data_IF_619402110746
#
_entry.id   IF_619402110746
#
_cell.length_a   1.000
_cell.length_b   1.000
_cell.length_c   1.000
_cell.angle_alpha   90.00
_cell.angle_beta   90.00
_cell.angle_gamma   90.00
#
_symmetry.space_group_name_H-M   'P 1'
#
loop_
_entity.id
_entity.type
_entity.pdbx_description
1 polymer ?
#
# COMPACT_ATOMS: atom_id res chain seq x y z
N UNK A 1 -2.72 7.11 -0.05
CA UNK A 1 -1.41 6.99 -0.11
C UNK A 1 -0.08 7.58 0.32
N UNK A 2 0.46 7.27 0.99
CA UNK A 2 1.39 8.56 1.58
C UNK A 2 2.92 7.80 2.10
N UNK A 3 3.68 6.91 1.12
CA UNK A 3 5.54 6.17 1.15
C UNK A 3 5.94 6.87 1.84
N UNK A 4 5.45 8.68 2.04
CA UNK A 4 6.82 9.37 2.51
C UNK A 4 6.75 9.31 3.67
N UNK A 5 5.30 9.73 4.44
CA UNK A 5 5.17 8.81 6.29
C UNK A 5 5.71 7.65 6.27
N UNK A 6 6.13 6.14 5.41
CA UNK A 6 6.79 5.33 6.16
C UNK A 6 8.01 5.78 6.07
N UNK A 7 8.84 6.89 5.25
CA UNK A 7 10.41 6.61 5.11
C UNK A 7 10.46 7.38 6.32
N UNK A 8 9.96 8.63 6.44
CA UNK A 8 9.85 9.61 7.79
C UNK A 8 10.04 8.72 9.33
N UNK A 9 8.98 7.98 9.50
CA UNK A 9 8.70 6.64 10.34
C UNK A 9 9.71 5.79 10.82
N UNK A 10 10.52 5.43 9.72
CA UNK A 10 11.13 4.47 9.41
C UNK A 10 13.13 5.15 9.55
N UNK A 11 12.97 6.27 9.85
CA UNK A 11 14.02 7.08 9.20
C UNK A 11 15.13 6.16 7.65
N UNK A 12 14.10 6.04 6.78
CA UNK A 12 14.65 5.47 5.39
C UNK A 12 14.87 6.66 4.49
N UNK A 13 15.58 6.74 3.48
CA UNK A 13 15.98 7.52 2.11
C UNK A 13 14.73 6.53 1.25
N UNK A 14 14.63 7.31 0.33
CA UNK A 14 13.67 7.08 -0.92
C UNK A 14 14.92 6.29 -1.71
N UNK A 15 16.19 6.39 -1.86
CA UNK A 15 17.26 5.84 -2.63
C UNK A 15 17.65 3.93 -1.78
N UNK A 16 17.56 3.94 -0.75
CA UNK A 16 17.31 3.18 0.36
C UNK A 16 16.39 1.96 -0.13
N UNK A 17 14.75 2.71 -0.06
CA UNK A 17 13.74 1.66 -0.37
C UNK A 17 13.84 1.17 -1.70
N UNK A 18 13.97 2.30 -3.08
CA UNK A 18 14.25 1.64 -4.02
C UNK A 18 15.34 0.69 -4.23
N UNK A 19 16.53 0.25 -3.46
CA UNK A 19 17.34 -0.54 -3.56
C UNK A 19 17.08 -1.87 -2.93
N UNK A 20 15.91 -1.56 -1.62
CA UNK A 20 15.77 -2.96 -0.97
C UNK A 20 14.59 -3.58 -1.72
N UNK A 21 14.08 -2.66 -2.59
CA UNK A 21 12.48 -2.99 -2.98
C UNK A 21 13.07 -3.67 -4.87
N UNK A 22 14.49 -3.57 -5.30
CA UNK A 22 14.72 -3.50 -6.53
C UNK A 22 14.07 -2.76 -7.12
N UNK A 23 13.81 -1.66 -7.72
CA UNK A 23 12.89 -1.09 -8.15
C UNK A 23 13.81 0.52 -8.85
N UNK A 24 13.17 1.13 -9.69
CA UNK A 24 13.63 2.57 -9.78
C UNK A 24 13.23 3.68 -8.61
N UNK A 25 14.28 4.87 -8.54
CA UNK A 25 14.35 5.51 -7.42
C UNK A 25 13.26 6.87 -7.63
N UNK A 26 12.89 7.00 -9.04
CA UNK A 26 11.76 7.90 -9.54
C UNK A 26 10.22 7.22 -9.30
N UNK A 27 9.91 6.04 -9.20
CA UNK A 27 8.79 5.14 -8.95
C UNK A 27 8.62 5.22 -7.10
N UNK A 28 9.71 4.77 -6.75
CA UNK A 28 9.47 5.84 -4.97
C UNK A 28 9.04 6.85 -4.62
N UNK A 29 9.77 7.85 -5.92
CA UNK A 29 9.64 8.96 -6.07
C UNK A 29 7.81 9.58 -6.29
N UNK A 30 7.57 9.41 -6.88
CA UNK A 30 5.83 8.97 -7.29
C UNK A 30 4.62 8.18 -6.40
N UNK A 31 5.65 7.38 -5.89
CA UNK A 31 4.98 6.69 -4.63
C UNK A 31 4.75 8.05 -3.68
N UNK A 32 5.48 8.52 -3.47
CA UNK A 32 5.69 9.45 -2.41
C UNK A 32 5.41 10.41 -2.61
N UNK A 33 4.74 10.96 -3.41
CA UNK A 33 3.83 12.03 -4.53
C UNK A 33 2.19 11.65 -4.31
N UNK A 34 2.26 10.24 -3.80
CA UNK A 34 0.49 9.96 -4.45
C UNK A 34 0.25 9.71 -5.81
N UNK A 35 1.51 9.65 -6.66
CA UNK A 35 0.51 9.59 -8.19
C UNK A 35 0.38 8.33 -8.68
N UNK A 36 0.63 6.91 -8.45
CA UNK A 36 0.36 5.26 -8.78
C UNK A 36 0.62 4.87 -7.45
N UNK A 37 -0.13 3.59 -7.28
CA UNK A 37 -0.05 2.70 -6.10
C UNK A 37 1.34 1.77 -6.97
N UNK A 38 2.08 1.57 -5.82
CA UNK A 38 3.07 0.35 -6.19
C UNK A 38 1.92 -0.83 -7.03
N UNK A 39 3.35 -2.26 -7.22
CA UNK A 39 3.04 -2.93 -7.90
C UNK A 39 2.29 -4.04 -6.79
N UNK A 40 1.62 -4.82 -6.55
CA UNK A 40 1.07 -6.38 -5.72
C UNK A 40 2.58 -6.67 -4.85
N UNK A 41 3.30 -6.83 -5.60
CA UNK A 41 4.64 -7.53 -4.99
C UNK A 41 5.27 -6.73 -4.10
N UNK A 42 5.40 -5.26 -4.68
CA UNK A 42 5.58 -4.13 -3.80
C UNK A 42 4.97 -3.73 -2.46
N UNK A 43 3.97 -3.65 -2.42
CA UNK A 43 2.87 -3.57 -1.81
C UNK A 43 2.86 -4.72 -0.57
N UNK A 44 3.26 -5.75 -0.65
CA UNK A 44 3.42 -7.27 0.24
C UNK A 44 4.87 -6.56 0.82
N UNK A 45 5.82 -6.60 0.21
CA UNK A 45 7.31 -6.29 0.88
C UNK A 45 6.82 -4.82 1.80
N UNK A 46 6.58 -3.97 1.75
CA UNK A 46 6.59 -2.63 2.22
C UNK A 46 5.75 -3.12 3.39
N UNK A 47 4.75 -3.82 3.65
CA UNK A 47 3.97 -4.23 4.94
C UNK A 47 4.82 -5.27 5.31
N UNK A 48 5.51 -5.84 4.56
CA UNK A 48 6.56 -6.97 5.63
C UNK A 48 7.33 -5.87 6.28
N UNK A 49 7.92 -4.88 5.44
CA UNK A 49 8.71 -3.71 6.01
C UNK A 49 8.00 -3.09 7.21
N UNK A 50 7.00 -3.41 7.83
CA UNK A 50 6.35 -2.45 8.71
C UNK A 50 5.62 -1.29 8.29
N UNK A 51 5.18 -1.60 6.80
CA UNK A 51 4.28 -0.02 6.39
C UNK A 51 3.28 -0.40 6.78
N UNK A 52 2.27 0.74 7.28
CA UNK A 52 1.06 0.73 7.60
C UNK A 52 0.21 1.18 6.44
N UNK A 53 -1.14 0.21 6.49
CA UNK A 53 -1.96 0.21 5.05
C UNK A 53 -2.31 1.63 4.80
N UNK A 54 -2.47 2.67 5.60
CA UNK A 54 -2.64 3.53 4.98
C UNK A 54 -1.65 4.98 4.76
N UNK A 55 -0.29 4.04 4.57
CA UNK A 55 0.99 4.51 4.40
C UNK A 55 0.84 4.27 2.34
N UNK A 56 0.56 2.88 2.55
CA UNK A 56 0.35 1.81 0.97
C UNK A 56 -0.60 2.39 0.10
N UNK A 57 -1.45 2.63 0.69
CA UNK A 57 -2.77 2.03 0.11
C UNK A 57 -4.08 3.99 0.16
N UNK A 58 -5.03 4.51 -0.82
CA UNK A 58 -5.94 6.10 -0.10
C UNK A 58 -6.73 5.60 1.17
N UNK A 59 -7.34 6.60 1.85
CA UNK A 59 -8.16 6.25 2.79
C UNK A 59 -9.24 5.39 2.69
N UNK A 60 -9.91 5.53 1.68
CA UNK A 60 -11.20 4.92 1.54
C UNK A 60 -11.26 3.64 1.25
N UNK A 61 -9.52 3.13 0.40
CA UNK A 61 -9.12 1.48 0.24
C UNK A 61 -8.43 1.04 1.91
N UNK A 62 -7.76 2.07 2.69
CA UNK A 62 -7.83 1.46 3.44
C UNK A 62 -8.22 1.17 4.91
N UNK A 63 -9.70 2.04 4.92
CA UNK A 63 -10.83 2.29 5.95
C UNK A 63 -11.50 0.83 5.13
N UNK A 64 -11.70 0.32 4.29
CA UNK A 64 -12.13 -0.76 3.93
C UNK A 64 -11.42 -2.20 4.38
N UNK A 65 -10.13 -2.16 4.19
CA UNK A 65 -9.22 -3.20 4.50
C UNK A 65 -9.35 -3.52 5.74
N UNK A 66 -9.33 -1.85 6.71
CA UNK A 66 -9.36 -1.92 8.25
C UNK A 66 -10.74 -3.07 8.54
N UNK A 67 -12.05 -2.57 8.17
CA UNK A 67 -13.02 -2.80 8.58
C UNK A 67 -13.22 -4.64 8.33
N UNK A 68 -12.32 -5.09 7.33
CA UNK A 68 -12.19 -6.55 6.72
C UNK A 68 -10.89 -7.18 7.52
N UNK A 69 -10.12 -6.65 8.07
CA UNK A 69 -8.79 -7.32 9.01
C UNK A 69 -9.28 -6.86 10.50
N UNK A 70 -10.25 -5.82 10.96
CA UNK A 70 -10.63 -5.73 12.33
C UNK A 70 -11.45 -7.55 12.63
N UNK A 71 -12.06 -8.48 11.67
CA UNK A 71 -12.14 -9.58 11.78
C UNK A 71 -11.31 -10.20 12.06
N UNK A 72 -10.36 -10.40 11.57
CA UNK A 72 -8.87 -10.76 11.78
C UNK A 72 -7.93 -11.07 13.26
N UNK A 73 -8.25 -9.80 13.60
CA UNK A 73 -7.20 -9.06 14.72
C UNK A 73 -7.51 -9.41 16.09
N UNK A 74 -7.96 -10.93 16.27
CA UNK A 74 -8.00 -11.84 17.30
C UNK A 74 -7.03 -12.58 17.72
N UNK A 75 -5.59 -12.20 16.98
CA UNK A 75 -4.12 -12.91 16.59
C UNK A 75 -2.95 -11.95 16.87
N UNK A 76 -2.41 -12.43 17.77
CA UNK A 76 -0.85 -11.33 18.01
C UNK A 76 0.00 -10.73 17.16
N UNK A 77 0.04 -11.58 15.94
CA UNK A 77 1.14 -11.34 14.75
C UNK A 77 0.40 -11.30 13.13
N UNK A 78 0.43 -10.38 12.79
CA UNK A 78 0.16 -10.58 11.17
C UNK A 78 0.75 -11.74 10.05
N UNK A 79 0.35 -12.65 9.98
CA UNK A 79 0.91 -13.67 9.07
C UNK A 79 1.21 -13.12 7.40
N UNK A 80 1.97 -14.03 7.01
CA UNK A 80 1.86 -14.06 5.38
C UNK A 80 0.90 -13.78 4.70
N UNK A 81 -0.14 -14.88 4.95
CA UNK A 81 -1.41 -15.01 4.85
C UNK A 81 -2.39 -13.43 5.01
N UNK A 82 -2.62 -12.92 6.17
CA UNK A 82 -2.23 -11.42 6.23
C UNK A 82 -2.22 -11.15 5.06
N UNK A 83 -0.91 -10.62 4.95
CA UNK A 83 0.00 -9.86 4.21
C UNK A 83 -0.57 -9.57 3.03
N UNK A 84 -0.71 -10.79 2.33
CA UNK A 84 -1.66 -11.02 0.99
C UNK A 84 -2.82 -10.82 0.46
N UNK A 85 -4.02 -11.06 1.83
CA UNK A 85 -5.20 -10.74 1.64
C UNK A 85 -5.63 -8.98 1.75
N UNK A 86 -4.78 -8.34 2.72
CA UNK A 86 -4.36 -6.95 2.58
C UNK A 86 -4.23 -6.46 1.33
N UNK A 87 -3.03 -6.92 0.03
CA UNK A 87 -3.00 -6.05 -0.64
C UNK A 87 -3.97 -6.57 -1.20
N UNK A 88 -4.47 -7.53 -1.74
CA UNK A 88 -5.58 -8.24 -2.71
C UNK A 88 -6.75 -7.49 -2.75
N UNK A 89 -7.35 -6.88 -1.37
CA UNK A 89 -8.36 -6.26 -1.16
C UNK A 89 -8.17 -4.51 -1.45
N UNK A 90 -6.88 -4.53 -0.98
CA UNK A 90 -6.28 -3.08 -1.40
C UNK A 90 -6.67 -2.80 -3.34
N UNK A 91 -5.76 -3.46 -3.58
CA UNK A 91 -5.58 -3.38 -4.93
C UNK A 91 -7.22 -3.71 -5.64
N UNK A 92 -8.08 -4.31 -4.98
CA UNK A 92 -9.06 -4.86 -6.14
C UNK A 92 -9.69 -3.23 -5.97
N UNK A 93 -9.59 -2.78 -4.51
CA UNK A 93 -10.37 -1.74 -4.25
C UNK A 93 -10.28 -0.71 -5.13
N UNK A 94 -8.72 -0.12 -5.34
CA UNK A 94 -8.27 0.92 -6.26
C UNK A 94 -8.56 0.55 -7.27
N UNK A 95 -8.72 -0.47 -8.17
CA UNK A 95 -9.25 -1.22 -9.60
C UNK A 95 -10.97 -0.64 -9.35
N UNK A 96 -11.56 -0.78 -8.01
CA UNK A 96 -13.12 -0.50 -9.23
C UNK A 96 -12.90 0.73 -8.91
N UNK A 97 -12.50 1.89 -7.62
CA UNK A 97 -12.43 3.41 -8.15
C UNK A 97 -11.90 3.78 -9.40
N UNK A 98 -11.26 3.26 -9.99
CA UNK A 98 -10.64 3.68 -11.28
C UNK A 98 -11.48 3.30 -12.66
N UNK A 99 -12.03 2.28 -12.38
CA UNK A 99 -13.11 1.69 -13.20
C UNK A 99 -14.59 2.66 -13.09
N UNK A 100 -14.34 3.35 -11.85
CA UNK A 100 -15.66 3.99 -11.63
C UNK A 100 -15.29 5.44 -12.05
N UNK A 101 -14.39 6.46 -12.01
CA UNK A 101 -13.64 7.45 -12.27
C UNK A 101 -13.83 7.76 -13.93
N UNK A 102 -13.25 6.08 -14.61
CA UNK A 102 -13.24 6.41 -16.26
C UNK A 102 -14.69 5.94 -16.85
N UNK A 103 -15.74 5.62 -16.19
CA UNK A 103 -17.06 5.06 -16.49
C UNK A 103 -18.08 6.68 -16.30
N UNK A 104 -17.77 7.30 -15.69
CA UNK A 104 -18.07 9.05 -15.18
C UNK A 104 -17.39 10.03 -15.91
N UNK A 105 -16.40 9.97 -16.50
CA UNK A 105 -16.13 10.84 -17.60
C UNK A 105 -16.47 10.93 -18.74
N UNK A 106 -17.43 11.28 -18.96
CA UNK A 106 -18.54 11.35 -20.33
C UNK A 106 -18.94 13.08 -20.08
#
# INVERSE_FOLDING_TARGET
MNIQAFLERTHQTGTELAAKLNVDGSAVSNWCKGKNTPKYTVCLQLLKMGAKIEEIFDEEAAETIKKDILTLQNTSKMTDSDCEEIVKRGMAKLLFQWNQTESNGI
#
